data_IF_124189896376
#
_entry.id   IF_124189896376
#
_cell.length_a   1.000
_cell.length_b   1.000
_cell.length_c   1.000
_cell.angle_alpha   90.00
_cell.angle_beta   90.00
_cell.angle_gamma   90.00
#
_symmetry.space_group_name_H-M   'P 1'
#
loop_
_entity.id
_entity.type
_entity.pdbx_description
1 polymer ?
#
# COMPACT_ATOMS: atom_id res chain seq x y z
N UNK A 1 -5.18 17.77 -5.29
CA UNK A 1 -3.86 17.36 -6.41
C UNK A 1 -4.37 15.78 -7.56
N UNK A 2 -5.07 15.45 -7.32
CA UNK A 2 -5.71 14.18 -7.69
C UNK A 2 -7.72 14.23 -7.63
N UNK A 3 -8.22 13.96 -8.65
CA UNK A 3 -9.55 13.68 -8.66
C UNK A 3 -10.09 12.39 -8.36
N UNK A 4 -10.65 12.26 -7.20
CA UNK A 4 -11.39 10.48 -7.24
C UNK A 4 -12.21 10.21 -8.37
N UNK A 5 -12.21 9.64 -9.20
CA UNK A 5 -13.39 9.32 -10.30
C UNK A 5 -14.09 7.87 -10.23
N UNK A 6 -13.07 7.08 -9.41
CA UNK A 6 -13.63 5.47 -8.85
C UNK A 6 -12.93 5.33 -7.29
N UNK A 7 -14.38 4.64 -6.84
CA UNK A 7 -14.10 4.14 -5.52
C UNK A 7 -14.24 2.42 -6.11
N UNK A 8 -13.37 1.44 -5.13
CA UNK A 8 -13.61 0.07 -5.25
C UNK A 8 -13.58 -0.62 -4.34
N UNK A 9 -14.62 -1.51 -3.87
CA UNK A 9 -13.98 -2.30 -2.68
C UNK A 9 -14.24 -4.16 -2.99
N UNK A 10 -14.68 -4.45 -2.18
CA UNK A 10 -14.60 -6.14 -2.02
C UNK A 10 -15.93 -6.15 -2.46
N UNK A 11 -16.85 -7.73 -3.58
CA UNK A 11 -18.21 -7.53 -3.97
C UNK A 11 -19.17 -7.83 -3.02
N UNK A 12 -18.92 -6.87 -1.56
CA UNK A 12 -19.86 -6.92 -1.11
C UNK A 12 -20.35 -5.92 -0.44
N UNK A 13 -19.92 -4.40 -1.58
CA UNK A 13 -19.95 -2.94 -1.28
C UNK A 13 -20.54 -2.97 -2.72
N UNK A 14 -20.55 -3.70 -3.56
CA UNK A 14 -20.56 -3.28 -5.46
C UNK A 14 -21.63 -2.64 -5.04
N UNK A 15 -22.29 -1.66 -6.05
CA UNK A 15 -23.71 -1.13 -5.73
C UNK A 15 -24.08 -0.31 -4.88
N UNK A 16 -23.59 -0.60 -3.69
CA UNK A 16 -23.81 0.57 -2.85
C UNK A 16 -22.84 2.26 -2.99
N UNK A 17 -23.52 3.37 -2.20
CA UNK A 17 -22.89 4.42 -2.18
C UNK A 17 -21.82 4.22 -1.05
N UNK A 18 -20.24 5.09 -1.46
CA UNK A 18 -19.71 5.29 -0.48
C UNK A 18 -20.09 5.08 0.92
N UNK A 19 -21.07 6.26 0.86
CA UNK A 19 -21.51 6.83 2.43
C UNK A 19 -22.27 5.31 3.16
N UNK A 20 -22.86 4.41 2.00
CA UNK A 20 -23.81 3.19 2.88
C UNK A 20 -22.13 2.48 3.12
N UNK A 21 -21.45 2.43 2.27
CA UNK A 21 -20.31 1.37 1.92
C UNK A 21 -19.32 1.64 3.62
N UNK A 22 -19.17 2.76 3.69
CA UNK A 22 -18.43 3.40 5.20
C UNK A 22 -19.87 3.79 6.35
N UNK A 23 -21.19 3.41 6.47
CA UNK A 23 -21.88 3.46 7.79
C UNK A 23 -21.17 2.88 8.86
N UNK A 24 -21.35 3.71 10.10
CA UNK A 24 -20.63 3.45 11.59
C UNK A 24 -19.39 3.40 11.36
N UNK A 25 -18.31 3.54 10.60
CA UNK A 25 -16.93 3.43 10.22
C UNK A 25 -16.17 4.43 9.82
N UNK A 26 -17.06 5.20 9.50
CA UNK A 26 -16.35 7.04 9.40
C UNK A 26 -16.36 7.38 10.89
N UNK A 27 -15.19 7.37 11.05
CA UNK A 27 -14.15 7.84 12.86
C UNK A 27 -13.74 9.19 12.38
N UNK A 28 -13.43 9.79 10.97
CA UNK A 28 -13.22 11.18 11.37
C UNK A 28 -13.57 12.40 11.51
N UNK A 29 -12.87 13.36 12.05
CA UNK A 29 -13.62 14.64 13.03
C UNK A 29 -13.85 15.34 11.54
N UNK A 30 -13.56 15.36 10.66
CA UNK A 30 -14.70 16.06 9.93
C UNK A 30 -15.06 15.15 8.50
N UNK A 31 -16.58 15.74 8.36
CA UNK A 31 -17.51 15.11 7.87
C UNK A 31 -17.02 14.20 6.37
N UNK A 32 -17.77 13.53 5.84
CA UNK A 32 -17.34 12.75 4.21
C UNK A 32 -17.42 14.17 3.84
N UNK A 33 -16.49 14.50 2.70
CA UNK A 33 -17.15 15.03 1.56
C UNK A 33 -18.00 14.91 0.60
N UNK A 34 -19.34 16.02 0.62
CA UNK A 34 -20.61 15.60 -0.15
C UNK A 34 -20.07 14.95 -1.39
N UNK A 35 -19.21 15.23 -2.12
CA UNK A 35 -18.97 15.17 -3.56
C UNK A 35 -18.26 13.34 -3.83
N UNK A 36 -18.03 12.83 -2.49
CA UNK A 36 -17.67 11.41 -2.97
C UNK A 36 -19.35 10.53 -2.33
N UNK A 37 -19.93 11.24 -1.34
CA UNK A 37 -21.08 10.73 -0.39
C UNK A 37 -22.28 9.83 -1.57
N UNK A 38 -21.86 9.98 -2.36
CA UNK A 38 -23.25 9.74 -3.69
C UNK A 38 -22.43 8.92 -4.90
N UNK A 39 -21.02 8.35 -4.31
CA UNK A 39 -20.58 7.80 -5.56
C UNK A 39 -20.32 6.16 -5.37
N UNK A 40 -21.13 5.64 -6.28
CA UNK A 40 -21.35 4.19 -6.25
C UNK A 40 -20.14 3.11 -6.35
N UNK A 41 -19.89 2.30 -5.78
CA UNK A 41 -19.00 1.45 -5.21
C UNK A 41 -18.67 0.18 -6.58
N UNK A 42 -17.74 0.12 -7.08
CA UNK A 42 -17.27 -0.80 -7.71
C UNK A 42 -16.95 -1.92 -7.46
N UNK A 43 -16.63 -3.49 -7.67
CA UNK A 43 -16.18 -4.56 -7.57
C UNK A 43 -14.41 -4.13 -8.31
N UNK A 44 -13.85 -4.30 -6.49
CA UNK A 44 -12.42 -4.03 -7.21
C UNK A 44 -11.67 -5.26 -8.81
N UNK A 45 -11.94 -6.64 -8.49
CA UNK A 45 -12.21 -7.85 -8.76
C UNK A 45 -13.02 -7.82 -10.16
N UNK A 46 -14.04 -7.98 -9.98
CA UNK A 46 -15.23 -7.73 -11.16
C UNK A 46 -14.75 -6.98 -12.14
N UNK A 47 -15.19 -6.08 -11.45
CA UNK A 47 -15.03 -4.40 -12.13
C UNK A 47 -13.80 -3.88 -12.98
N UNK A 48 -12.22 -4.50 -12.80
CA UNK A 48 -11.56 -4.26 -13.19
C UNK A 48 -10.89 -3.65 -14.29
N UNK A 49 -11.47 -3.84 -15.47
CA UNK A 49 -11.68 -3.79 -16.39
C UNK A 49 -12.55 -2.27 -16.88
N UNK A 50 -13.40 -2.27 -16.25
CA UNK A 50 -14.37 -0.53 -16.16
C UNK A 50 -13.66 -0.03 -15.51
N UNK A 51 -13.03 -0.35 -14.34
CA UNK A 51 -12.12 0.74 -13.67
C UNK A 51 -11.21 1.24 -14.18
N UNK A 52 -10.13 0.11 -14.36
CA UNK A 52 -8.67 0.39 -15.20
C UNK A 52 -9.19 1.69 -16.73
N UNK A 53 -10.26 1.49 -17.47
CA UNK A 53 -10.76 2.22 -18.45
C UNK A 53 -11.05 3.81 -17.98
N UNK A 54 -11.18 4.37 -16.75
CA UNK A 54 -11.91 5.09 -16.06
C UNK A 54 -10.77 5.95 -15.71
N UNK A 55 -9.57 5.35 -14.94
CA UNK A 55 -8.21 5.78 -14.32
C UNK A 55 -7.58 6.15 -14.71
N UNK A 56 -6.31 7.08 -14.30
CA UNK A 56 -4.99 7.32 -14.92
C UNK A 56 -4.07 6.18 -14.08
N UNK A 57 -4.72 5.87 -12.86
CA UNK A 57 -3.88 5.13 -12.01
C UNK A 57 -4.63 5.07 -10.58
N UNK A 58 -4.20 3.34 -10.38
CA UNK A 58 -5.10 3.50 -8.66
C UNK A 58 -4.36 3.24 -7.12
N UNK A 59 -4.59 3.92 -6.35
CA UNK A 59 -4.17 3.25 -5.25
C UNK A 59 -4.92 2.20 -4.82
N UNK A 60 -4.09 0.60 -4.51
CA UNK A 60 -4.46 0.00 -4.07
C UNK A 60 -4.16 -0.61 -2.27
N UNK A 61 -5.13 -0.76 -1.46
CA UNK A 61 -5.41 -0.60 0.05
C UNK A 61 -6.17 -1.96 0.52
N UNK A 62 -6.54 -2.87 -0.41
CA UNK A 62 -7.09 -3.89 -0.41
C UNK A 62 -6.68 -4.99 0.81
N UNK A 63 -7.69 -5.68 1.00
CA UNK A 63 -7.55 -6.36 2.12
C UNK A 63 -7.86 -8.05 1.85
N UNK A 64 -7.20 -9.06 1.28
CA UNK A 64 -7.08 -9.86 1.08
C UNK A 64 -6.27 -10.92 1.11
N UNK A 65 -5.74 -12.25 0.80
CA UNK A 65 -5.20 -13.00 0.89
C UNK A 65 -3.72 -12.29 -0.27
N UNK A 66 -2.75 -13.11 0.05
CA UNK A 66 -1.26 -12.03 -0.31
C UNK A 66 -1.51 -12.05 -1.82
N UNK A 67 -1.55 -14.07 -2.41
CA UNK A 67 -1.66 -14.39 -4.00
C UNK A 67 -2.71 -13.73 -4.45
N UNK A 68 -3.99 -13.15 -4.21
CA UNK A 68 -5.04 -12.86 -4.17
C UNK A 68 -5.06 -11.31 -4.65
N UNK A 69 -4.24 -10.62 -4.04
CA UNK A 69 -3.44 -9.51 -3.86
C UNK A 69 -2.82 -9.24 -5.39
N UNK A 70 -1.83 -9.90 -5.26
CA UNK A 70 -0.69 -10.45 -6.60
C UNK A 70 -0.99 -10.18 -7.94
N UNK A 71 -2.73 -11.14 -7.69
CA UNK A 71 -2.99 -11.66 -8.93
C UNK A 71 -4.19 -10.43 -9.60
N UNK A 72 -4.54 -9.61 -8.61
CA UNK A 72 -5.18 -8.25 -8.49
C UNK A 72 -4.40 -7.09 -8.90
N UNK A 73 -3.43 -6.88 -8.38
CA UNK A 73 -2.26 -5.51 -8.60
C UNK A 73 -1.87 -5.99 -9.79
N UNK A 74 -1.27 -7.03 -10.66
CA UNK A 74 -1.25 -7.69 -11.55
C UNK A 74 -1.71 -7.59 -12.97
N UNK A 75 -3.38 -7.82 -12.65
CA UNK A 75 -4.35 -7.71 -13.47
C UNK A 75 -4.69 -6.30 -13.76
N UNK A 76 -4.61 -5.42 -13.03
CA UNK A 76 -4.67 -3.70 -13.35
C UNK A 76 -3.27 -3.24 -14.05
N UNK A 77 -2.19 -4.08 -13.92
CA UNK A 77 -1.24 -3.50 -14.33
C UNK A 77 -1.37 -3.77 -15.91
N UNK A 78 -1.80 -5.32 -16.19
CA UNK A 78 -2.03 -5.72 -17.55
C UNK A 78 -3.18 -5.23 -18.61
N UNK A 79 -3.70 -4.71 -17.50
CA UNK A 79 -4.69 -3.74 -18.07
C UNK A 79 -4.26 -1.90 -18.04
N UNK A 80 -3.19 -2.16 -18.36
CA UNK A 80 -2.04 -0.91 -18.52
C UNK A 80 -2.65 0.43 -17.50
N UNK A 81 -2.99 0.28 -16.61
CA UNK A 81 -2.83 0.58 -15.39
C UNK A 81 -2.50 0.96 -14.20
N UNK A 82 -1.50 1.53 -14.09
CA UNK A 82 -0.12 1.43 -13.02
C UNK A 82 -1.22 1.64 -11.75
N UNK A 83 -0.43 0.70 -10.90
CA UNK A 83 -0.92 0.47 -9.41
C UNK A 83 0.35 1.32 -8.36
N UNK A 84 -0.29 2.05 -7.49
CA UNK A 84 0.45 2.75 -6.24
C UNK A 84 -0.18 1.40 -4.95
N UNK A 85 0.55 0.43 -4.64
CA UNK A 85 0.05 0.11 -3.47
C UNK A 85 0.58 0.12 -1.84
N UNK A 86 -0.15 -0.32 -1.44
CA UNK A 86 -0.42 -0.12 0.25
C UNK A 86 0.03 -1.48 0.93
N UNK A 87 0.06 -2.41 -0.37
CA UNK A 87 -0.22 -3.98 0.29
C UNK A 87 1.59 -4.35 0.30
N UNK A 88 1.12 -5.51 1.13
CA UNK A 88 2.92 -6.21 1.28
C UNK A 88 2.98 -7.44 0.39
N UNK A 89 2.31 -8.07 -0.65
CA UNK A 89 2.12 -8.68 -1.71
C UNK A 89 3.00 -8.66 -2.48
N UNK A 90 3.79 -7.44 -3.10
CA UNK A 90 4.88 -7.25 -4.53
C UNK A 90 5.58 -6.63 -3.91
N UNK A 91 6.69 -6.56 -2.17
CA UNK A 91 7.49 -5.59 -1.23
C UNK A 91 8.70 -6.85 -1.80
N UNK A 92 9.01 -7.89 -1.60
CA UNK A 92 9.99 -8.75 -2.07
C UNK A 92 10.02 -9.27 -3.64
N UNK A 93 8.67 -9.07 -4.41
CA UNK A 93 8.92 -8.82 -5.95
C UNK A 93 10.19 -8.26 -6.55
N UNK A 94 11.30 -8.94 -7.11
CA UNK A 94 12.64 -7.88 -7.38
C UNK A 94 12.62 -6.71 -8.41
N UNK A 95 11.39 -6.74 -9.67
CA UNK A 95 11.34 -5.90 -10.27
C UNK A 95 10.31 -4.74 -9.91
N UNK A 96 9.65 -4.80 -8.66
CA UNK A 96 8.63 -3.86 -8.47
C UNK A 96 9.22 -3.08 -6.89
N UNK A 97 9.42 -1.67 -7.89
CA UNK A 97 10.44 -0.90 -6.87
C UNK A 97 9.36 -0.35 -5.44
N UNK A 98 9.84 -0.72 -4.48
CA UNK A 98 9.36 -0.09 -3.20
C UNK A 98 10.26 1.72 -2.74
N UNK A 99 9.13 2.30 -2.98
CA UNK A 99 9.39 3.48 -3.01
C UNK A 99 8.90 4.75 -2.02
N UNK A 100 9.95 5.37 -1.07
CA UNK A 100 10.09 6.39 -0.36
C UNK A 100 10.62 7.71 -1.52
N UNK A 101 10.04 8.64 -1.82
CA UNK A 101 10.36 9.57 -2.76
C UNK A 101 11.39 10.05 -2.39
N UNK A 102 11.73 10.63 -1.08
CA UNK A 102 12.55 11.50 -0.67
C UNK A 102 14.16 10.94 -0.55
N UNK A 103 14.01 9.33 -0.80
CA UNK A 103 15.26 8.62 -0.68
C UNK A 103 15.52 7.90 -1.67
N UNK A 104 14.69 7.28 -2.63
CA UNK A 104 14.92 6.49 -3.56
C UNK A 104 14.00 6.16 -5.03
N UNK A 105 13.95 7.83 -4.98
CA UNK A 105 12.88 7.54 -6.36
C UNK A 105 13.45 7.31 -7.54
N UNK A 106 14.54 7.22 -8.15
CA UNK A 106 15.43 6.18 -8.87
C UNK A 106 15.19 4.94 -9.08
N UNK A 107 14.57 4.22 -7.92
CA UNK A 107 14.14 3.23 -7.67
C UNK A 107 12.76 2.72 -9.15
N UNK A 108 12.64 3.78 -9.37
CA UNK A 108 11.79 4.06 -10.26
C UNK A 108 12.51 3.02 -11.85
N UNK A 109 13.38 3.56 -11.66
CA UNK A 109 14.51 3.05 -13.05
C UNK A 109 14.34 1.59 -13.48
N UNK A 110 13.76 0.71 -12.78
CA UNK A 110 13.00 -0.77 -12.55
C UNK A 110 11.99 -0.86 -13.40
N UNK A 111 10.92 0.02 -13.50
CA UNK A 111 9.61 -0.21 -13.81
C UNK A 111 9.67 -0.67 -15.66
N UNK A 112 10.56 -0.24 -16.17
CA UNK A 112 11.22 -1.05 -17.74
C UNK A 112 10.81 -2.42 -17.60
N UNK A 113 12.25 -2.66 -16.56
CA UNK A 113 12.09 -4.47 -16.64
C UNK A 113 10.48 -5.06 -16.35
N UNK A 114 10.30 -4.43 -14.95
CA UNK A 114 8.94 -5.27 -14.91
C UNK A 114 7.59 -4.96 -15.73
N UNK A 115 7.60 -4.07 -16.56
CA UNK A 115 6.51 -3.72 -17.66
C UNK A 115 6.88 -5.05 -18.93
N UNK A 116 8.50 -4.92 -19.09
CA UNK A 116 8.88 -6.34 -20.39
C UNK A 116 8.13 -7.79 -19.43
N UNK A 117 8.80 -8.07 -18.39
CA UNK A 117 8.12 -9.12 -17.52
C UNK A 117 6.78 -8.99 -17.83
N UNK A 118 5.64 -7.98 -17.52
CA UNK A 118 4.22 -8.21 -17.69
C UNK A 118 3.53 -7.72 -18.63
N UNK A 119 3.85 -7.37 -19.62
CA UNK A 119 3.98 -7.48 -21.17
C UNK A 119 2.95 -6.32 -21.46
N UNK A 120 3.05 -4.82 -20.48
CA UNK A 120 2.78 -3.65 -20.61
C UNK A 120 3.36 -2.62 -21.11
N UNK A 121 2.97 -1.70 -21.62
CA UNK A 121 3.46 -0.21 -22.05
C UNK A 121 3.84 0.93 -20.79
N UNK A 122 2.21 1.14 -20.06
CA UNK A 122 1.68 1.99 -19.43
C UNK A 122 2.22 1.56 -17.79
N UNK A 123 0.94 0.23 -17.76
CA UNK A 123 1.12 -0.37 -16.55
C UNK A 123 2.31 -0.96 -15.81
N UNK A 124 1.97 -0.19 -14.44
CA UNK A 124 3.32 -1.09 -13.89
C UNK A 124 2.92 -1.04 -11.97
N UNK A 125 3.55 -2.08 -11.08
CA UNK A 125 3.05 -1.87 -9.53
C UNK A 125 3.89 -1.09 -8.83
N UNK A 126 3.93 0.22 -8.18
CA UNK A 126 5.18 0.27 -7.38
C UNK A 126 4.05 0.26 -5.58
N UNK A 127 5.36 0.23 -4.49
CA UNK A 127 4.64 -0.19 -3.52
C UNK A 127 5.48 0.54 -2.63
N UNK A 128 4.08 1.14 -1.22
CA UNK A 128 5.13 1.40 0.11
C UNK A 128 5.65 0.29 0.83
N UNK A 129 6.55 0.99 1.16
CA UNK A 129 7.51 0.06 2.60
C UNK A 129 6.22 -0.34 3.80
N UNK A 130 6.45 -1.19 4.83
CA UNK A 130 5.60 -0.91 5.92
C UNK A 130 5.59 0.42 6.62
N UNK A 131 4.68 0.60 7.18
CA UNK A 131 4.16 1.76 8.56
C UNK A 131 5.25 2.16 9.04
N UNK A 132 5.54 1.14 9.82
CA UNK A 132 6.51 1.52 11.03
C UNK A 132 7.98 1.85 10.56
N UNK A 133 8.33 1.07 9.50
CA UNK A 133 9.40 1.78 8.40
C UNK A 133 9.85 3.14 7.91
N UNK A 134 8.29 2.93 7.52
CA UNK A 134 8.37 4.64 7.04
C UNK A 134 8.39 5.90 7.76
N UNK A 135 8.74 5.66 9.63
CA UNK A 135 8.09 6.37 10.25
C UNK A 135 9.87 6.71 11.01
N UNK A 136 10.90 5.76 10.37
CA UNK A 136 12.59 5.79 10.98
C UNK A 136 13.36 5.57 9.63
N UNK A 137 13.08 5.05 8.59
CA UNK A 137 13.95 5.59 7.75
C UNK A 137 13.99 6.46 6.90
N UNK A 138 13.27 7.50 6.82
CA UNK A 138 13.64 9.01 6.45
C UNK A 138 14.38 9.71 7.01
N UNK A 139 14.28 9.39 8.95
CA UNK A 139 14.76 10.29 9.29
C UNK A 139 16.76 9.34 9.54
N UNK A 140 17.13 8.03 9.75
CA UNK A 140 18.21 7.41 9.36
C UNK A 140 18.62 7.63 8.29
N UNK A 141 18.07 8.33 6.54
CA UNK A 141 18.42 8.57 5.71
C UNK A 141 19.30 9.71 5.54
N UNK A 142 18.77 10.72 6.32
CA UNK A 142 19.49 11.66 6.88
C UNK A 142 21.09 12.08 7.35
N UNK A 143 21.09 10.50 8.66
CA UNK A 143 22.43 10.16 8.95
C UNK A 143 23.48 9.29 8.08
N UNK A 144 22.73 9.10 6.63
CA UNK A 144 23.86 7.90 6.36
C UNK A 144 25.06 8.48 5.69
N UNK A 145 25.59 9.23 5.52
CA UNK A 145 26.70 10.28 5.22
C UNK A 145 27.68 10.08 6.89
N UNK A 146 27.19 9.54 7.52
CA UNK A 146 28.07 9.17 9.01
C UNK A 146 28.14 7.49 9.18
N UNK A 147 27.60 6.63 8.12
CA UNK A 147 27.98 5.74 8.39
C UNK A 147 27.29 4.68 9.65
N UNK A 148 26.43 4.51 9.78
CA UNK A 148 25.77 4.26 10.97
C UNK A 148 25.72 2.78 10.32
N UNK A 149 26.58 2.02 11.75
CA UNK A 149 26.62 0.74 11.28
C UNK A 149 25.69 -0.89 12.34
N UNK A 150 24.76 0.39 12.99
CA UNK A 150 23.76 -0.44 13.85
C UNK A 150 22.79 0.40 14.28
N UNK A 151 21.71 -0.11 14.29
CA UNK A 151 20.18 0.38 14.64
C UNK A 151 20.07 -0.43 15.48
N UNK A 152 19.40 0.28 16.54
CA UNK A 152 18.51 -0.27 17.47
C UNK A 152 16.72 0.36 17.59
N UNK A 153 15.88 -0.49 17.16
CA UNK A 153 14.58 0.26 16.70
C UNK A 153 13.39 -0.27 18.02
N UNK A 154 12.75 0.54 18.52
CA UNK A 154 11.28 0.40 19.12
C UNK A 154 10.08 0.74 18.60
N UNK A 155 9.09 0.18 18.04
CA UNK A 155 7.80 1.14 17.77
C UNK A 155 6.68 0.76 18.58
N UNK A 156 5.99 2.00 18.70
CA UNK A 156 4.93 1.30 19.12
C UNK A 156 3.71 2.13 18.15
N UNK A 157 2.55 0.88 17.98
CA UNK A 157 1.65 0.69 17.16
C UNK A 157 0.35 0.46 17.18
N UNK A 158 -0.17 1.78 16.87
CA UNK A 158 -2.11 1.70 17.50
C UNK A 158 -2.29 0.39 17.08
N UNK A 159 -3.86 -0.06 17.41
CA UNK A 159 -4.48 -1.13 17.47
C UNK A 159 -5.16 -0.97 16.07
N UNK A 160 -5.30 0.46 15.58
CA UNK A 160 -5.92 0.68 14.37
C UNK A 160 -5.14 0.18 13.18
N UNK A 161 -3.96 -0.26 13.37
CA UNK A 161 -2.88 -0.96 12.07
C UNK A 161 -3.20 -2.24 11.53
N UNK A 162 -4.18 -3.00 12.49
CA UNK A 162 -4.83 -4.16 12.40
C UNK A 162 -5.72 -4.02 12.43
N UNK A 163 -6.65 -3.34 11.87
CA UNK A 163 -8.48 -3.33 11.76
C UNK A 163 -8.75 -3.33 12.92
N UNK A 164 -8.47 -3.08 14.36
CA UNK A 164 -8.78 -3.24 15.33
C UNK A 164 -9.38 -2.00 16.08
N UNK A 165 -10.54 -2.17 17.31
CA UNK A 165 -10.83 -1.03 17.94
C UNK A 165 -10.38 -2.22 18.97
N UNK A 166 -11.00 -0.99 20.37
CA UNK A 166 -11.12 -1.46 21.37
C UNK A 166 -12.17 -2.13 22.20
N UNK A 167 -13.53 -1.92 21.05
CA UNK A 167 -14.99 -2.70 20.71
C UNK A 167 -14.66 -4.21 20.46
N UNK A 168 -13.68 -4.13 19.44
CA UNK A 168 -13.28 -5.57 18.62
C UNK A 168 -12.32 -6.33 19.29
N UNK A 169 -11.48 -5.40 20.43
CA UNK A 169 -10.51 -5.98 21.59
C UNK A 169 -10.21 -5.13 22.74
N UNK A 170 -11.08 -5.62 23.74
CA UNK A 170 -10.88 -4.48 24.73
C UNK A 170 -10.37 -5.11 26.03
N UNK A 171 -9.45 -6.59 25.34
CA UNK A 171 -8.15 -6.51 26.22
C UNK A 171 -6.65 -5.19 25.82
N UNK A 172 -7.04 -4.56 25.52
CA UNK A 172 -6.10 -3.77 24.57
C UNK A 172 -6.07 -2.36 25.47
N UNK A 173 -7.26 -2.34 26.54
CA UNK A 173 -7.70 -1.18 27.32
C UNK A 173 -6.71 -1.16 27.72
N UNK A 174 -5.91 0.35 28.39
CA UNK A 174 -4.66 0.08 29.22
C UNK A 174 -3.58 -0.83 29.44
N UNK A 175 -3.65 -1.63 27.97
CA UNK A 175 -2.60 -2.93 27.73
C UNK A 175 -1.70 -2.75 26.49
N UNK A 176 -0.36 -3.46 26.63
CA UNK A 176 0.17 -3.52 25.45
C UNK A 176 0.47 -5.23 25.02
N UNK A 177 0.78 -5.22 23.76
CA UNK A 177 1.15 -6.41 23.71
C UNK A 177 2.38 -6.26 22.71
N UNK A 178 3.57 -7.28 23.34
CA UNK A 178 5.21 -6.62 23.24
C UNK A 178 5.95 -7.35 22.13
N UNK A 179 4.84 -7.67 21.29
CA UNK A 179 5.23 -8.31 19.89
C UNK A 179 4.11 -8.24 19.09
N UNK A 180 5.00 -7.75 17.45
CA UNK A 180 3.64 -7.67 16.54
C UNK A 180 4.57 -8.92 15.71
N UNK A 181 4.04 -10.00 15.36
CA UNK A 181 4.37 -11.13 14.36
C UNK A 181 4.71 -9.96 12.97
N UNK A 182 6.35 -10.62 13.04
CA UNK A 182 6.46 -9.86 11.13
C UNK A 182 7.16 -8.99 11.37
N UNK A 183 6.85 -8.13 12.23
CA UNK A 183 7.67 -6.54 12.01
C UNK A 183 9.02 -6.93 11.89
N UNK A 184 9.62 -7.14 12.89
CA UNK A 184 11.19 -7.68 12.82
C UNK A 184 11.92 -8.22 11.76
N UNK A 185 11.40 -8.98 10.98
CA UNK A 185 11.68 -9.23 9.47
C UNK A 185 11.31 -8.53 8.84
N UNK A 186 10.07 -7.74 8.97
CA UNK A 186 10.41 -6.44 7.80
C UNK A 186 11.41 -5.58 8.01
N UNK A 187 11.53 -4.84 9.41
CA UNK A 187 12.56 -3.86 9.34
C UNK A 187 13.59 -4.59 9.15
N UNK A 188 14.14 -5.49 9.55
CA UNK A 188 15.53 -5.92 8.86
C UNK A 188 15.63 -5.92 7.52
N UNK A 189 14.36 -6.60 6.82
CA UNK A 189 14.63 -6.49 5.07
C UNK A 189 14.54 -5.41 4.12
N UNK A 190 12.90 -4.65 4.67
CA UNK A 190 12.81 -3.66 3.43
C UNK A 190 13.53 -2.14 3.45
N UNK A 191 13.83 -1.78 4.68
CA UNK A 191 15.40 -0.85 4.38
C UNK A 191 16.37 -0.97 3.91
N UNK A 192 16.77 -2.77 3.31
CA UNK A 192 17.84 -3.39 2.53
C UNK A 192 17.57 -2.88 1.01
N UNK A 193 16.20 -2.78 0.99
CA UNK A 193 15.72 -2.76 -0.42
C UNK A 193 15.68 -1.43 -0.82
N UNK A 194 15.11 -0.24 0.15
CA UNK A 194 15.13 1.11 0.16
C UNK A 194 16.41 1.68 0.24
N UNK A 195 17.20 1.05 0.78
CA UNK A 195 18.63 1.61 0.86
C UNK A 195 19.49 1.09 -0.25
N UNK A 196 19.34 -0.29 -1.13
CA UNK A 196 19.81 -0.87 -1.74
C UNK A 196 19.81 -0.22 -3.71
N UNK A 197 19.89 -0.54 -4.62
CA UNK A 197 20.15 -0.36 -5.91
C UNK A 197 20.03 -1.23 -7.09
N UNK A 198 19.61 -0.32 -8.08
CA UNK A 198 19.37 -1.61 -8.43
C UNK A 198 20.61 -2.23 -9.91
N UNK A 199 19.96 -3.72 -9.85
CA UNK A 199 21.44 -4.36 -10.09
C UNK A 199 20.28 -5.31 -11.63
N UNK A 200 20.87 -4.87 -13.09
CA UNK A 200 20.09 -5.43 -13.95
C UNK A 200 18.66 -5.12 -13.98
N UNK A 201 18.01 -6.11 -13.98
CA UNK A 201 16.71 -6.34 -14.19
C UNK A 201 15.88 -6.28 -12.45
N UNK A 202 16.78 -5.89 -11.31
CA UNK A 202 15.98 -5.85 -9.84
C UNK A 202 16.93 -4.83 -9.07
#
# INVERSE_FOLDING_TARGET
WFDVVALAASGRNKGKTYAEACEGRWKMTVPMPDKYKDMVMYDATADAEEIASKVDFIFCAVDMKKDEIRALEEKYAKLECPVCSNNSAHRGTPDVPMIIPEINADHAEIIPAQRKRLGTKRGFIAVKSNCSIQSYVPALSALMDFEPTEVSVCTYQAISGAGKTFETWPEMVDNVIPYIGGEEEKSEKEPMKIWGHIEGDH
#
